data_IF_893288149310
#
_entry.id   IF_893288149310
#
_cell.length_a   1.000
_cell.length_b   1.000
_cell.length_c   1.000
_cell.angle_alpha   90.00
_cell.angle_beta   90.00
_cell.angle_gamma   90.00
#
_symmetry.space_group_name_H-M   'P 1'
#
loop_
_entity.id
_entity.type
_entity.pdbx_description
1 polymer ?
#
# COMPACT_ATOMS: atom_id res chain seq x y z
N UNK A 1 4.48 -24.34 10.60
CA UNK A 1 4.68 -23.21 10.32
C UNK A 1 5.23 -22.84 8.46
N UNK A 2 4.20 -22.62 8.36
CA UNK A 2 4.24 -22.78 5.91
C UNK A 2 4.66 -21.06 5.76
N UNK A 3 5.50 -21.13 4.70
CA UNK A 3 5.85 -19.88 4.19
C UNK A 3 5.36 -19.46 3.37
N UNK A 4 4.60 -18.09 3.65
CA UNK A 4 3.93 -16.96 2.99
C UNK A 4 4.97 -17.22 1.47
N UNK A 5 4.57 -18.21 0.41
CA UNK A 5 5.03 -17.55 -1.17
C UNK A 5 4.22 -16.63 -1.38
N UNK A 6 4.86 -15.44 -1.71
CA UNK A 6 4.34 -14.48 -2.85
C UNK A 6 4.27 -14.86 -3.94
N UNK A 7 3.94 -14.97 -4.28
CA UNK A 7 3.71 -15.17 -5.75
C UNK A 7 3.28 -13.45 -6.73
N UNK A 8 4.50 -13.10 -6.30
CA UNK A 8 4.22 -11.64 -7.42
C UNK A 8 4.09 -11.61 -9.17
N UNK A 9 2.64 -12.19 -8.75
CA UNK A 9 2.17 -12.05 -10.48
C UNK A 9 2.84 -10.80 -11.32
N UNK A 10 3.53 -11.42 -12.33
CA UNK A 10 4.20 -10.21 -13.33
C UNK A 10 3.23 -9.81 -14.01
N UNK A 11 3.06 -7.91 -13.72
CA UNK A 11 2.45 -7.27 -14.08
C UNK A 11 2.49 -7.03 -15.89
N UNK A 12 1.19 -6.65 -16.61
CA UNK A 12 1.68 -6.61 -18.07
C UNK A 12 2.64 -5.45 -18.10
N UNK A 13 3.25 -5.28 -19.47
CA UNK A 13 3.98 -4.60 -19.99
C UNK A 13 2.80 -3.34 -20.71
N UNK A 14 3.35 -2.12 -19.78
CA UNK A 14 2.35 -0.70 -19.92
C UNK A 14 1.72 -0.46 -18.58
N UNK A 15 2.05 -1.25 -17.50
CA UNK A 15 1.22 -0.95 -16.76
C UNK A 15 2.05 0.43 -15.63
N UNK A 16 1.82 1.36 -15.08
CA UNK A 16 2.52 2.22 -14.76
C UNK A 16 3.05 1.55 -12.74
N UNK A 17 4.27 1.57 -13.12
CA UNK A 17 4.89 0.49 -11.95
C UNK A 17 4.16 0.95 -10.65
N UNK A 18 3.34 -0.24 -9.58
CA UNK A 18 2.73 -0.15 -8.51
C UNK A 18 3.86 -0.01 -7.61
N UNK A 19 4.29 0.69 -7.05
CA UNK A 19 5.26 0.76 -6.13
C UNK A 19 4.70 1.45 -4.75
N UNK A 20 5.05 0.66 -3.89
CA UNK A 20 4.99 0.70 -2.39
C UNK A 20 6.20 1.75 -1.85
N UNK A 21 5.42 2.70 -1.13
CA UNK A 21 6.20 3.78 -0.83
C UNK A 21 6.64 3.83 0.90
N UNK A 22 7.96 3.44 0.62
CA UNK A 22 8.32 3.90 2.55
C UNK A 22 7.68 5.28 3.36
N UNK A 23 7.44 5.29 4.50
CA UNK A 23 6.65 6.75 5.17
C UNK A 23 5.50 6.40 4.83
N UNK A 24 4.68 6.42 3.83
CA UNK A 24 3.50 6.11 3.43
C UNK A 24 2.58 5.23 4.27
N UNK A 25 1.27 6.02 4.48
CA UNK A 25 0.39 5.12 5.33
C UNK A 25 -0.90 4.64 4.61
N UNK A 26 -1.02 2.90 3.73
CA UNK A 26 -2.08 2.57 3.41
C UNK A 26 -3.64 1.86 4.10
N UNK A 27 -4.62 2.17 3.26
CA UNK A 27 -6.00 2.20 3.73
C UNK A 27 -6.84 1.20 2.92
N UNK A 28 -7.62 0.13 3.73
CA UNK A 28 -8.04 -0.79 2.49
C UNK A 28 -9.40 -0.22 2.36
N UNK A 29 -10.13 -0.98 1.28
CA UNK A 29 -11.03 -0.14 0.21
C UNK A 29 -12.44 0.53 1.11
N UNK A 30 -12.09 -0.54 2.31
CA UNK A 30 -13.62 0.10 3.60
C UNK A 30 -13.17 1.08 4.67
N UNK A 31 -11.40 1.56 4.85
CA UNK A 31 -11.24 2.15 5.45
C UNK A 31 -11.18 1.62 7.21
N UNK A 32 -11.04 0.24 7.26
CA UNK A 32 -10.91 -0.66 8.40
C UNK A 32 -9.51 -1.07 9.08
N UNK A 33 -8.83 -1.00 7.75
CA UNK A 33 -7.25 -1.49 8.21
C UNK A 33 -6.53 0.30 7.78
N UNK A 34 -5.54 -0.23 8.67
CA UNK A 34 -4.68 0.93 8.17
C UNK A 34 -2.69 0.64 7.90
N UNK A 35 -2.41 0.66 7.35
CA UNK A 35 -0.93 0.08 7.93
C UNK A 35 0.23 0.97 7.32
N UNK A 36 1.00 1.10 8.13
CA UNK A 36 2.53 2.18 7.66
C UNK A 36 3.30 1.04 7.19
N UNK A 37 3.81 1.47 5.76
CA UNK A 37 4.98 1.06 4.69
C UNK A 37 6.51 1.42 5.51
N UNK A 38 7.07 0.63 6.10
CA UNK A 38 8.32 1.11 6.68
C UNK A 38 9.66 0.45 5.52
N UNK A 39 9.11 -0.13 4.70
CA UNK A 39 10.21 -0.66 3.76
C UNK A 39 9.56 -0.70 1.99
N UNK A 40 10.12 0.18 1.09
CA UNK A 40 9.69 0.45 0.04
C UNK A 40 10.15 -1.01 -0.96
N UNK A 41 9.38 -1.12 -1.88
CA UNK A 41 8.94 -2.12 -2.94
C UNK A 41 8.31 -2.18 -3.71
N UNK A 42 8.46 -2.83 -5.05
CA UNK A 42 8.81 -2.32 -6.48
C UNK A 42 6.75 -3.29 -6.54
N UNK A 43 6.44 -3.55 -5.85
CA UNK A 43 5.31 -4.54 -5.86
C UNK A 43 3.81 -3.29 -5.35
N UNK A 44 2.77 -3.87 -5.47
CA UNK A 44 1.46 -3.01 -5.30
C UNK A 44 1.30 -3.87 -3.49
N UNK A 45 0.55 -3.12 -2.45
CA UNK A 45 0.00 -3.32 -1.33
C UNK A 45 -1.26 -3.59 -1.10
N UNK A 46 -2.00 -4.84 -1.02
CA UNK A 46 -2.95 -5.45 -0.98
C UNK A 46 -3.96 -6.66 0.07
N UNK A 47 -4.68 -5.73 0.51
CA UNK A 47 -5.60 -6.65 1.37
C UNK A 47 -6.90 -7.35 1.33
N UNK A 48 -6.75 -8.58 1.61
CA UNK A 48 -7.74 -9.75 0.93
C UNK A 48 -7.64 -9.57 -0.80
N UNK A 49 -6.73 -9.17 -1.19
CA UNK A 49 -6.34 -9.27 -2.93
C UNK A 49 -6.96 -8.00 -3.16
N UNK A 50 -7.65 -7.37 -2.41
CA UNK A 50 -7.61 -6.08 -3.39
C UNK A 50 -6.84 -4.60 -2.64
N UNK A 51 -6.28 -4.17 -3.98
CA UNK A 51 -5.37 -2.98 -4.03
C UNK A 51 -5.77 -1.80 -2.89
N UNK A 52 -4.51 -1.31 -2.19
CA UNK A 52 -4.64 -0.37 -1.15
C UNK A 52 -4.59 0.74 -1.38
N UNK A 53 -4.73 1.37 -0.89
CA UNK A 53 -4.54 3.34 -1.67
C UNK A 53 -4.24 4.13 -0.45
N UNK A 54 -3.05 5.30 -0.90
CA UNK A 54 -2.72 6.18 0.33
C UNK A 54 -3.56 7.08 1.18
N UNK A 55 -3.45 6.61 1.98
CA UNK A 55 -4.44 7.72 3.40
C UNK A 55 -3.66 9.01 3.12
N UNK A 56 -4.22 10.23 2.37
CA UNK A 56 -3.94 11.33 2.98
C UNK A 56 -3.97 11.74 4.10
N UNK A 57 -2.82 12.54 4.32
CA UNK A 57 -2.93 13.13 6.01
C UNK A 57 -3.77 13.92 5.94
N UNK A 58 -4.63 14.30 6.81
CA UNK A 58 -5.55 15.17 7.03
C UNK A 58 -4.87 16.47 7.30
N UNK A 59 -4.55 17.66 6.70
CA UNK A 59 -4.26 18.95 7.42
C UNK A 59 -4.36 19.31 8.45
N UNK A 60 -3.53 19.19 9.29
CA UNK A 60 -4.05 19.89 10.71
C UNK A 60 -3.88 21.82 10.36
N UNK A 61 -5.33 21.48 11.35
CA UNK A 61 -5.58 22.98 11.63
C UNK A 61 -4.43 24.28 11.78
N UNK A 62 -3.54 25.60 10.93
CA UNK A 62 -2.66 25.54 11.78
C UNK A 62 -2.42 26.13 13.52
N UNK A 63 -1.61 26.14 13.78
CA UNK A 63 -1.91 26.31 15.20
C UNK A 63 -1.42 28.07 15.28
N UNK A 64 -2.32 28.75 15.64
CA UNK A 64 -2.26 30.36 15.77
C UNK A 64 -2.00 30.86 17.48
#
# INVERSE_FOLDING_TARGET
MAPATSSAQPSPPGATPHVTLIGKRYVDATGTLEVLCTSSGTGELTCDGAPMTLKAAKPLPASD
#
